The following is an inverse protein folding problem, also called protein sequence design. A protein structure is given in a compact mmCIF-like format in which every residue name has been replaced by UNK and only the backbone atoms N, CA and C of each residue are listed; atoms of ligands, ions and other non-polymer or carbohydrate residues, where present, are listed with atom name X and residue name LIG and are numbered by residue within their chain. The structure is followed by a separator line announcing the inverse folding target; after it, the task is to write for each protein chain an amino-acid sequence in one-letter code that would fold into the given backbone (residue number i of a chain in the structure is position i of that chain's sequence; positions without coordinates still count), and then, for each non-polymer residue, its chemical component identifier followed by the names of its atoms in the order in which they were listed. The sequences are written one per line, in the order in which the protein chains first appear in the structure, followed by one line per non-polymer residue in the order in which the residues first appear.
data_IF_449605790965
#
_entry.id   IF_449605790965
#
_cell.length_a   1.000
_cell.length_b   1.000
_cell.length_c   1.000
_cell.angle_alpha   90.00
_cell.angle_beta   90.00
_cell.angle_gamma   90.00
#
_symmetry.space_group_name_H-M   'P 1'
#
loop_
_entity.id
_entity.type
_entity.pdbx_description
1 polymer ?
#
# COMPACT_ATOMS: atom_id res chain seq x y z
N UNK A 1 17.86 -0.60 5.27
CA UNK A 1 17.70 0.82 4.39
C UNK A 1 19.17 1.84 3.75
N UNK A 2 19.86 2.21 4.86
CA UNK A 2 21.02 2.62 4.44
C UNK A 2 22.06 1.88 3.74
N UNK A 3 22.10 0.68 3.75
CA UNK A 3 22.84 -0.24 2.58
C UNK A 3 22.29 -0.02 1.55
N UNK A 4 21.24 -0.36 1.15
CA UNK A 4 20.01 -0.35 0.02
C UNK A 4 20.06 1.11 -0.88
N UNK A 5 19.79 2.04 0.07
CA UNK A 5 19.91 3.45 -0.29
C UNK A 5 21.79 3.57 -1.14
N UNK A 6 22.81 2.82 -0.31
CA UNK A 6 24.18 3.08 -0.79
C UNK A 6 24.44 2.40 -2.05
N UNK A 7 23.58 1.12 -2.48
CA UNK A 7 23.45 0.40 -3.11
C UNK A 7 23.02 0.95 -4.57
N UNK A 8 22.31 2.10 -4.37
CA UNK A 8 21.63 2.70 -5.63
C UNK A 8 19.88 2.01 -6.02
N UNK A 9 19.71 1.76 -5.01
CA UNK A 9 18.58 1.25 -4.63
C UNK A 9 17.15 2.08 -5.10
N UNK A 10 16.36 1.74 -5.85
CA UNK A 10 15.08 2.46 -5.88
C UNK A 10 13.96 3.13 -5.34
N UNK A 11 14.38 1.62 -4.03
CA UNK A 11 13.01 1.53 -3.24
C UNK A 11 13.64 0.03 -2.36
N UNK A 12 12.89 0.15 -1.42
CA UNK A 12 13.63 -0.59 -0.27
C UNK A 12 12.75 -2.26 -0.08
N UNK A 13 12.78 -3.18 -0.32
CA UNK A 13 11.59 -4.43 -0.22
C UNK A 13 11.62 -5.12 1.24
N UNK A 14 10.99 -5.26 1.75
CA UNK A 14 10.26 -5.32 2.93
C UNK A 14 9.51 -6.49 3.70
N UNK A 15 9.82 -7.26 4.46
CA UNK A 15 8.95 -8.58 5.11
C UNK A 15 7.78 -8.04 5.92
N UNK A 16 6.73 -8.33 5.53
CA UNK A 16 6.01 -7.62 6.80
C UNK A 16 6.28 -7.95 7.89
N UNK A 17 6.96 -9.28 8.44
CA UNK A 17 7.21 -9.53 10.22
C UNK A 17 8.05 -8.84 10.93
N UNK A 18 8.57 -7.43 9.95
CA UNK A 18 8.94 -6.55 10.60
C UNK A 18 7.99 -5.07 11.24
N UNK A 19 6.98 -5.58 11.00
CA UNK A 19 5.97 -4.68 11.63
C UNK A 19 4.92 -5.97 12.51
N UNK A 20 4.82 -6.71 12.33
CA UNK A 20 3.57 -8.10 12.76
C UNK A 20 4.01 -8.53 14.14
N UNK A 21 3.23 -8.65 14.89
CA UNK A 21 3.04 -9.50 16.26
C UNK A 21 4.53 -8.96 17.15
N UNK A 22 4.71 -10.29 17.23
CA UNK A 22 6.35 -10.53 17.73
C UNK A 22 7.44 -10.53 17.60
N UNK A 23 7.26 -11.14 15.70
CA UNK A 23 8.69 -10.97 15.32
C UNK A 23 9.20 -9.60 14.62
N UNK A 24 8.13 -8.37 14.66
CA UNK A 24 9.07 -6.93 14.54
C UNK A 24 10.09 -6.83 15.69
N UNK A 25 10.46 -7.99 16.96
CA UNK A 25 11.54 -7.85 17.67
C UNK A 25 12.51 -8.77 17.66
N UNK A 26 12.39 -9.53 16.63
CA UNK A 26 13.71 -10.91 16.08
C UNK A 26 14.71 -9.74 15.60
N UNK A 27 14.31 -9.28 14.95
CA UNK A 27 15.47 -8.53 13.85
C UNK A 27 16.51 -7.55 14.42
N UNK A 28 17.91 -7.56 14.22
CA UNK A 28 18.65 -6.58 14.70
C UNK A 28 18.09 -5.24 14.20
N UNK A 29 17.96 -4.20 15.15
CA UNK A 29 17.98 -2.78 15.42
C UNK A 29 16.84 -2.60 16.22
N UNK A 30 16.11 -1.39 16.13
CA UNK A 30 14.87 -0.61 16.83
C UNK A 30 13.89 -1.36 15.65
N UNK A 31 13.01 -1.76 16.87
CA UNK A 31 11.75 -2.19 16.63
C UNK A 31 10.37 -1.31 15.66
N UNK A 32 10.04 -1.57 15.01
CA UNK A 32 8.86 -0.12 14.27
C UNK A 32 8.01 -0.87 13.98
N UNK A 33 6.84 -0.47 13.98
CA UNK A 33 5.19 -0.28 13.84
C UNK A 33 4.86 0.18 12.56
N UNK A 34 3.37 0.18 12.43
CA UNK A 34 2.56 0.63 11.59
C UNK A 34 1.63 1.81 12.09
N UNK A 35 1.48 2.10 13.34
CA UNK A 35 1.05 2.70 14.21
C UNK A 35 1.60 3.76 15.29
N UNK A 36 1.20 4.72 15.84
CA UNK A 36 1.82 5.57 16.72
C UNK A 36 2.83 6.01 16.99
N UNK A 37 3.88 5.42 18.31
CA UNK A 37 5.57 5.81 18.28
C UNK A 37 5.90 5.18 17.29
N UNK A 38 5.44 3.76 16.84
CA UNK A 38 6.36 2.55 16.08
C UNK A 38 6.61 3.51 14.48
N UNK A 39 5.49 4.25 14.23
CA UNK A 39 5.00 4.58 12.88
C UNK A 39 5.83 6.14 12.88
N UNK A 40 5.96 6.48 13.52
CA UNK A 40 6.71 7.41 13.56
C UNK A 40 8.25 7.89 13.79
N UNK A 41 8.83 6.15 14.54
CA UNK A 41 10.10 5.77 14.42
C UNK A 41 10.74 5.51 12.86
N UNK A 42 9.62 4.48 12.23
CA UNK A 42 9.66 3.87 10.70
C UNK A 42 9.60 5.32 9.35
N UNK A 43 8.99 6.44 10.00
CA UNK A 43 9.03 7.75 9.03
C UNK A 43 10.19 8.39 9.10
N UNK A 44 10.88 8.46 10.46
CA UNK A 44 12.36 9.11 10.75
C UNK A 44 13.50 8.25 9.96
N UNK A 45 13.03 6.90 9.95
CA UNK A 45 14.31 6.31 9.61
C UNK A 45 14.47 6.42 7.94
N UNK A 46 12.81 6.17 8.07
CA UNK A 46 12.41 5.97 6.13
C UNK A 46 13.17 7.30 5.90
N UNK A 47 12.74 8.19 5.87
CA UNK A 47 12.48 9.27 5.41
C UNK A 47 11.24 9.25 3.82
N UNK A 48 12.17 9.63 2.67
CA UNK A 48 11.13 9.70 1.34
C UNK A 48 11.68 8.47 0.57
N UNK A 49 12.11 7.44 1.65
CA UNK A 49 13.09 6.59 0.82
C UNK A 49 11.77 5.32 0.35
N UNK A 50 11.16 4.79 -0.60
CA UNK A 50 10.24 4.18 -1.06
C UNK A 50 10.27 2.59 -0.05
N UNK A 51 9.44 2.20 0.57
CA UNK A 51 8.80 0.86 0.75
C UNK A 51 8.20 -0.16 0.32
N UNK A 52 8.25 -1.09 -0.25
CA UNK A 52 7.58 -2.32 -0.78
C UNK A 52 7.34 -3.11 0.43
N UNK A 53 6.07 -3.41 1.06
CA UNK A 53 6.21 -4.30 1.82
C UNK A 53 5.13 -6.02 0.85
N UNK A 54 6.01 -7.23 1.30
CA UNK A 54 5.34 -8.51 1.49
C UNK A 54 5.24 -9.24 2.32
N UNK A 55 4.67 -10.53 2.72
CA UNK A 55 3.16 -10.39 1.49
C UNK A 55 2.25 -9.22 2.93
N UNK A 56 1.63 -9.09 1.71
CA UNK A 56 0.68 -7.89 1.98
C UNK A 56 -1.06 -8.03 2.05
N UNK A 57 -0.34 -9.03 3.26
CA UNK A 57 -2.13 -9.25 3.76
C UNK A 57 -3.37 -8.10 4.04
N UNK A 58 -4.77 -9.07 3.64
CA UNK A 58 -5.69 -8.33 3.66
C UNK A 58 -6.14 -7.09 4.86
N UNK A 59 -5.59 -8.04 6.25
CA UNK A 59 -5.75 -7.16 8.01
C UNK A 59 -5.10 -6.45 8.24
N UNK A 60 -3.98 -5.98 7.52
CA UNK A 60 -2.77 -4.89 7.73
C UNK A 60 -2.43 -4.05 6.20
N UNK A 61 -3.37 -4.14 5.61
CA UNK A 61 -3.56 -3.60 4.02
C UNK A 61 -3.42 -1.90 4.57
N UNK A 62 -4.77 -1.74 5.33
CA UNK A 62 -5.31 0.05 5.76
C UNK A 62 -4.13 0.32 6.36
N UNK A 63 -3.35 -0.27 7.39
CA UNK A 63 -2.03 0.38 7.80
C UNK A 63 -1.20 -0.07 7.55
N UNK A 64 -0.62 -0.66 6.52
CA UNK A 64 0.48 -0.13 5.71
C UNK A 64 0.17 0.72 4.57
N UNK A 65 -0.94 1.09 3.95
CA UNK A 65 -1.59 1.66 3.07
C UNK A 65 -1.15 3.19 3.94
N UNK A 66 -1.94 3.43 4.74
CA UNK A 66 -1.59 4.90 6.12
C UNK A 66 -0.30 5.37 6.78
N UNK A 67 0.55 3.86 6.66
CA UNK A 67 2.19 4.16 6.91
C UNK A 67 2.70 4.47 5.92
N UNK A 68 2.34 5.16 4.68
CA UNK A 68 2.85 5.60 3.56
C UNK A 68 3.45 4.37 2.52
N UNK A 69 2.91 2.66 2.32
CA UNK A 69 3.83 1.22 2.34
C UNK A 69 3.40 0.79 0.95
N UNK A 70 3.78 0.52 0.18
CA UNK A 70 3.62 0.18 -1.07
C UNK A 70 3.49 -1.16 -0.72
N UNK A 71 2.18 -2.07 -0.99
CA UNK A 71 2.16 -3.55 -0.95
C UNK A 71 1.79 -4.40 -2.15
N UNK A 72 2.94 -5.52 -1.15
CA UNK A 72 2.42 -6.50 -2.67
C UNK A 72 1.51 -7.27 -2.44
N UNK A 73 0.76 -7.99 -2.95
CA UNK A 73 -0.61 -8.70 -2.04
C UNK A 73 -0.79 -9.87 -3.12
N UNK A 74 -1.11 -11.05 -2.40
CA UNK A 74 -1.47 -12.34 -3.47
C UNK A 74 -3.28 -12.37 -3.07
N UNK A 75 -3.64 -11.06 -2.66
CA UNK A 75 -5.26 -11.03 -2.25
C UNK A 75 -5.74 -9.92 -2.98
N UNK A 76 -5.42 -9.82 -4.54
CA UNK A 76 -5.53 -8.24 -4.89
C UNK A 76 -7.13 -8.32 -5.10
N UNK A 77 -8.43 -8.69 -4.77
CA UNK A 77 -9.78 -9.22 -5.19
C UNK A 77 -10.40 -7.63 -5.22
N UNK A 78 -10.95 -6.54 -6.08
CA UNK A 78 -11.34 -5.20 -5.84
C UNK A 78 -12.79 -5.07 -5.05
N UNK A 79 -13.40 -6.23 -4.79
CA UNK A 79 -14.47 -6.50 -4.36
C UNK A 79 -14.53 -7.02 -2.91
N UNK A 80 -13.24 -7.20 -2.80
CA UNK A 80 -13.15 -7.75 -0.94
C UNK A 80 -13.18 -6.86 -0.21
N UNK A 81 -14.07 -7.09 0.93
CA UNK A 81 -14.50 -6.41 2.03
C UNK A 81 -13.06 -6.35 3.02
N UNK A 82 -12.66 -5.67 2.92
CA UNK A 82 -11.05 -5.87 4.47
C UNK A 82 -11.84 -6.28 5.56
N UNK A 83 -11.11 -6.83 6.09
CA UNK A 83 -11.13 -7.66 7.75
C UNK A 83 -11.51 -6.35 8.83
N UNK A 84 -10.89 -5.58 8.26
CA UNK A 84 -11.74 -3.98 9.36
C UNK A 84 -13.13 -3.61 9.17
N UNK A 85 -13.73 -3.77 8.16
CA UNK A 85 -14.76 -3.52 7.39
C UNK A 85 -14.93 -2.75 6.37
N UNK A 86 -13.89 -1.88 5.80
CA UNK A 86 -13.68 -0.86 5.14
C UNK A 86 -13.71 -2.08 3.44
N UNK A 87 -14.36 -0.68 2.71
CA UNK A 87 -14.03 -0.83 0.80
C UNK A 87 -13.02 -0.95 0.33
N UNK A 88 -12.19 -1.86 -0.24
CA UNK A 88 -10.77 -1.88 -0.54
C UNK A 88 -10.66 -0.71 -1.76
N UNK A 89 -9.36 0.04 -2.12
CA UNK A 89 -9.35 0.45 -2.90
C UNK A 89 -7.70 0.42 -3.50
N UNK A 90 -7.71 -0.10 -4.60
CA UNK A 90 -6.96 -0.53 -5.62
C UNK A 90 -5.70 0.29 -6.11
N UNK A 91 -5.94 1.71 -6.36
CA UNK A 91 -5.72 2.55 -7.31
C UNK A 91 -4.65 3.61 -6.22
N UNK A 92 -4.11 4.22 -5.45
CA UNK A 92 -3.69 5.08 -4.21
C UNK A 92 -2.88 5.30 -5.14
N UNK A 93 -2.24 4.92 -5.83
CA UNK A 93 -0.98 5.89 -6.73
C UNK A 93 -1.70 6.72 -7.75
N UNK A 94 -2.93 6.22 -8.81
CA UNK A 94 -3.05 6.98 -9.79
C UNK A 94 -4.27 7.56 -9.84
N UNK A 95 -5.41 7.05 -8.93
CA UNK A 95 -6.85 8.05 -8.29
C UNK A 95 -6.51 7.70 -6.96
N UNK A 96 -5.64 8.78 -6.03
CA UNK A 96 -5.41 9.09 -4.49
C UNK A 96 -6.50 9.41 -4.09
N UNK A 97 -7.18 9.25 -3.10
CA UNK A 97 -7.76 9.92 -2.05
C UNK A 97 -7.87 10.92 -1.40
N UNK A 98 -8.84 12.03 -1.43
CA UNK A 98 -8.62 12.71 0.04
C UNK A 98 -9.25 12.20 1.54
N UNK A 99 -8.52 12.79 2.52
CA UNK A 99 -9.14 12.38 4.06
C UNK A 99 -10.28 11.93 4.05
N UNK A 100 -11.09 12.49 3.67
CA UNK A 100 -12.42 12.12 3.72
C UNK A 100 -13.25 11.04 2.96
N UNK A 101 -12.26 10.86 1.64
CA UNK A 101 -12.60 9.70 0.67
C UNK A 101 -12.29 8.00 1.34
N UNK A 102 -10.79 8.35 1.59
CA UNK A 102 -10.18 7.25 2.60
C UNK A 102 -11.10 7.08 3.94
N UNK A 103 -11.61 8.03 4.55
CA UNK A 103 -12.75 7.58 6.00
C UNK A 103 -14.09 7.16 5.37
N UNK A 104 -14.67 7.64 4.12
CA UNK A 104 -15.45 7.38 3.59
C UNK A 104 -15.26 5.79 3.15
N UNK A 105 -14.63 4.81 2.72
CA UNK A 105 -14.23 3.75 2.86
C UNK A 105 -14.21 3.04 3.95
N UNK A 106 -13.91 3.39 5.32
CA UNK A 106 -14.43 2.86 6.36
C UNK A 106 -15.90 2.35 6.82
N UNK A 107 -16.15 3.48 6.28
CA UNK A 107 -18.11 3.51 6.55
C UNK A 107 -18.50 3.05 5.25
N UNK A 108 -17.78 2.24 4.06
CA UNK A 108 -18.69 0.46 3.08
C UNK A 108 -18.83 2.13 1.99
N UNK A 109 -18.46 3.17 2.22
CA UNK A 109 -18.66 4.50 0.79
C UNK A 109 -17.71 3.95 -0.06
N UNK A 110 -17.63 3.70 -1.20
CA UNK A 110 -16.51 4.27 -2.49
C UNK A 110 -17.15 5.27 -3.36
N UNK A 111 -15.90 6.17 -3.26
CA UNK A 111 -15.64 7.90 -4.15
C UNK A 111 -16.09 6.96 -5.59
N UNK A 112 -16.88 7.49 -6.34
CA UNK A 112 -16.63 7.69 -7.39
C UNK A 112 -16.31 8.62 -8.41
N UNK A 113 -16.44 9.85 -7.46
CA UNK A 113 -15.40 11.26 -8.16
C UNK A 113 -13.85 11.27 -8.07
N UNK A 114 -13.33 10.62 -7.90
CA UNK A 114 -11.97 10.33 -7.73
C UNK A 114 -11.39 10.60 -9.14
N UNK A 115 -10.59 11.80 -8.91
CA UNK A 115 -9.74 12.26 -10.01
C UNK A 115 -8.18 11.62 -9.75
N UNK A 116 -8.11 11.37 -11.89
CA UNK A 116 -6.82 10.92 -11.86
C UNK A 116 -5.21 11.80 -11.50
N UNK A 117 -4.85 10.74 -11.34
CA UNK A 117 -3.12 11.43 -10.85
C UNK A 117 -2.67 12.91 -12.18
N UNK A 118 -3.37 12.69 -13.10
CA UNK A 118 -2.55 13.23 -14.17
C UNK A 118 -3.18 14.76 -14.10
N UNK A 119 -4.10 14.62 -13.66
CA UNK A 119 -5.31 16.06 -13.09
C UNK A 119 -5.30 16.86 -11.95
N UNK A 120 -4.18 16.53 -11.13
CA UNK A 120 -3.81 16.83 -10.32
C UNK A 120 -2.55 17.38 -9.66
N UNK A 121 -1.38 16.19 -10.45
CA UNK A 121 0.10 16.99 -10.48
C UNK A 121 0.72 16.50 -11.83
N UNK A 122 1.23 17.61 -12.65
CA UNK A 122 2.38 16.95 -13.60
C UNK A 122 3.86 16.45 -13.33
N UNK A 123 3.93 15.99 -12.27
CA UNK A 123 4.97 14.94 -11.69
C UNK A 123 4.58 13.42 -12.71
N UNK A 124 5.73 12.69 -13.13
CA UNK A 124 5.44 11.47 -13.43
C UNK A 124 5.45 10.28 -12.13
N UNK A 125 4.62 9.39 -11.93
CA UNK A 125 4.86 8.47 -10.81
C UNK A 125 5.54 7.65 -10.49
N UNK A 126 6.58 8.14 -9.91
CA UNK A 126 8.10 7.36 -9.29
C UNK A 126 7.72 6.28 -7.98
N UNK A 127 8.85 5.66 -7.74
CA UNK A 127 8.71 4.34 -6.98
C UNK A 127 7.85 4.76 -5.55
N UNK A 128 8.07 6.26 -5.21
CA UNK A 128 7.79 6.75 -3.66
C UNK A 128 6.16 6.20 -3.80
N UNK A 129 5.78 6.80 -4.99
CA UNK A 129 3.92 6.87 -4.97
C UNK A 129 3.47 5.48 -4.67
N UNK A 130 3.12 5.34 -3.78
CA UNK A 130 2.72 4.62 -2.78
C UNK A 130 1.23 3.53 -3.72
N UNK A 131 1.71 2.55 -3.99
CA UNK A 131 1.01 1.39 -4.39
C UNK A 131 0.68 0.21 -4.06
N UNK A 132 -0.82 -0.82 -4.44
CA UNK A 132 -0.72 -2.03 -4.21
C UNK A 132 -0.79 -3.09 -5.50
N UNK A 133 0.08 -3.82 -5.30
CA UNK A 133 0.48 -4.66 -6.19
C UNK A 133 -0.31 -6.22 -6.09
N UNK A 134 -0.39 -6.43 -7.33
CA UNK A 134 -0.94 -8.29 -7.16
C UNK A 134 0.06 -8.75 -8.17
N UNK A 135 0.33 -10.30 -8.20
CA UNK A 135 0.94 -11.10 -8.80
C UNK A 135 -0.50 -11.03 -10.08
N UNK A 136 0.05 -11.67 -11.44
CA UNK A 136 -0.78 -11.63 -12.27
C UNK A 136 -1.68 -12.65 -12.17
N UNK A 137 -3.15 -12.28 -12.21
CA UNK A 137 -4.39 -13.02 -12.05
C UNK A 137 -5.06 -13.02 -10.74
N UNK A 138 -4.12 -12.36 -9.75
CA UNK A 138 -4.92 -11.81 -8.60
C UNK A 138 -5.97 -10.78 -8.65
N UNK A 139 -6.97 -11.38 -7.99
CA UNK A 139 -8.35 -10.69 -8.21
C UNK A 139 -9.01 -10.52 -9.14
N UNK A 140 -9.20 -12.00 -10.13
CA UNK A 140 -9.71 -12.44 -11.14
C UNK A 140 -11.11 -11.33 -11.32
N UNK A 141 -11.22 -10.43 -12.00
CA UNK A 141 -12.21 -9.92 -12.80
C UNK A 141 -12.50 -10.34 -14.10
N UNK A 142 -13.92 -11.07 -14.03
CA UNK A 142 -14.02 -11.52 -15.43
C UNK A 142 -13.26 -10.47 -17.03
N UNK A 143 -12.48 -11.31 -17.52
CA UNK A 143 -11.67 -10.47 -18.83
C UNK A 143 -12.96 -10.17 -19.47
N UNK A 144 -13.21 -9.04 -19.91
CA UNK A 144 -13.93 -8.74 -21.08
C UNK A 144 -13.94 -9.48 -22.22
N UNK A 145 -14.48 -10.38 -22.66
CA UNK A 145 -14.32 -11.13 -23.48
C UNK A 145 -14.68 -10.44 -25.15
N UNK A 146 -13.48 -9.84 -25.76
CA UNK A 146 -14.32 -9.28 -26.96
C UNK A 146 -15.35 -10.32 -27.47
N UNK A 147 -16.57 -10.10 -27.65
CA UNK A 147 -17.33 -10.99 -28.42
C UNK A 147 -17.33 -10.76 -29.50
N UNK A 148 -16.47 -11.32 -30.37
CA UNK A 148 -16.11 -11.07 -32.46
C UNK A 148 -17.27 -10.91 -32.27
N UNK A 149 -18.25 -10.26 -33.04
CA UNK A 149 -19.39 -10.31 -34.00
C UNK A 149 -18.89 -11.27 -35.06
#
# INVERSE_FOLDING_TARGET
MKSQKNSGAPMMPCAVDYFEGIKRYLHLGTPVGLKGNGLRRLNKFRGDFPVYVWPGHPYLERDLLNAGLSILTDFADPDMTLPCGSKRWLRPATMPLTDEQWKGLENGIVPEDVAAWHEISDEQLGWDAIRMIGHRGCGKTARPVIQSM
#
